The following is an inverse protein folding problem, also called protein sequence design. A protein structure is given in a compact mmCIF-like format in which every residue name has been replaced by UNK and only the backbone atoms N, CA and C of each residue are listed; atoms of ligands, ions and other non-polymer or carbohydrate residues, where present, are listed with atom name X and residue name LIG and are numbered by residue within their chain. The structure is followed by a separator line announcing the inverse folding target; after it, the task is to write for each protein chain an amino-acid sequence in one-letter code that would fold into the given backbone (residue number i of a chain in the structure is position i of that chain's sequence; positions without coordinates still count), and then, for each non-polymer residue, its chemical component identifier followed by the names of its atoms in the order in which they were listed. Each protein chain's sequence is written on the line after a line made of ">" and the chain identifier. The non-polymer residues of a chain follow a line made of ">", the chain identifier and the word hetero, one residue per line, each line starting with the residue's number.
data_IF_765878172966
#
_entry.id   IF_765878172966
#
_cell.length_a   1.000
_cell.length_b   1.000
_cell.length_c   1.000
_cell.angle_alpha   90.00
_cell.angle_beta   90.00
_cell.angle_gamma   90.00
#
_symmetry.space_group_name_H-M   'P 1'
#
loop_
_entity.id
_entity.type
_entity.pdbx_description
1 polymer ?
#
# COMPACT_ATOMS: atom_id res chain seq x y z
N UNK A 1 -5.94 10.83 -18.79
CA UNK A 1 -4.56 10.40 -18.66
C UNK A 1 -3.96 9.32 -18.37
N UNK A 2 -2.71 9.30 -18.69
CA UNK A 2 -1.81 8.24 -18.75
C UNK A 2 -2.24 7.34 -16.96
N UNK A 3 -1.95 7.95 -16.34
CA UNK A 3 -1.87 7.74 -15.01
C UNK A 3 -2.85 6.81 -14.60
N UNK A 4 -4.55 7.45 -15.08
CA UNK A 4 -5.47 7.04 -15.08
C UNK A 4 -5.65 5.78 -15.97
N UNK A 5 -4.96 5.27 -16.86
CA UNK A 5 -4.78 4.05 -17.60
C UNK A 5 -4.15 3.19 -17.06
N UNK A 6 -3.11 3.66 -15.97
CA UNK A 6 -2.26 2.23 -15.41
C UNK A 6 -3.06 2.18 -14.28
N UNK A 7 -4.13 2.15 -13.58
CA UNK A 7 -4.75 1.92 -12.71
C UNK A 7 -6.12 1.31 -13.34
N UNK A 8 -6.07 1.20 -14.09
CA UNK A 8 -7.13 0.35 -15.40
C UNK A 8 -7.07 -1.04 -15.89
N UNK A 9 -5.68 -0.47 -15.74
CA UNK A 9 -4.76 -1.54 -16.74
C UNK A 9 -3.63 -2.28 -15.67
N UNK A 10 -4.30 -3.63 -16.01
CA UNK A 10 -3.82 -4.53 -14.42
C UNK A 10 -2.60 -4.66 -14.32
N UNK A 11 -2.07 -4.39 -15.19
CA UNK A 11 -0.16 -5.17 -15.18
C UNK A 11 0.03 -3.51 -15.75
N UNK A 12 1.30 -2.96 -14.83
CA UNK A 12 2.23 -2.01 -15.01
C UNK A 12 3.60 -2.08 -14.88
N UNK A 13 4.41 -2.06 -16.22
CA UNK A 13 5.90 -2.04 -16.00
C UNK A 13 6.71 -0.85 -15.19
N UNK A 14 7.18 -1.11 -14.15
CA UNK A 14 7.90 -0.25 -13.66
C UNK A 14 9.65 -0.51 -14.45
N UNK A 15 9.87 0.81 -15.27
CA UNK A 15 10.99 0.99 -15.76
C UNK A 15 11.95 1.66 -15.07
N UNK A 16 11.74 2.46 -14.12
CA UNK A 16 12.42 3.37 -13.63
C UNK A 16 11.50 3.32 -11.87
N UNK A 17 12.28 4.23 -11.36
CA UNK A 17 11.99 4.67 -9.67
C UNK A 17 11.25 5.81 -9.68
N UNK A 18 11.16 6.31 -10.97
CA UNK A 18 10.12 7.52 -11.20
C UNK A 18 8.54 6.91 -11.67
N UNK A 19 9.07 5.82 -12.72
CA UNK A 19 7.06 5.11 -12.38
C UNK A 19 6.82 4.64 -11.25
N UNK A 20 7.28 4.09 -10.57
CA UNK A 20 6.96 3.81 -9.03
C UNK A 20 6.28 5.11 -8.27
N UNK A 21 6.94 6.04 -8.63
CA UNK A 21 6.73 7.57 -7.59
C UNK A 21 5.67 8.16 -8.87
N UNK A 22 5.56 7.62 -9.64
CA UNK A 22 4.50 8.39 -10.66
C UNK A 22 2.90 7.36 -10.38
N UNK A 23 2.98 6.20 -9.72
CA UNK A 23 2.09 5.22 -9.43
C UNK A 23 1.40 6.09 -7.73
N UNK A 24 2.49 6.62 -6.96
CA UNK A 24 1.87 6.84 -5.82
C UNK A 24 1.51 8.00 -5.88
N UNK A 25 2.14 8.45 -6.58
CA UNK A 25 1.38 10.03 -6.83
C UNK A 25 0.46 10.31 -7.59
N UNK A 26 -0.34 9.14 -7.94
CA UNK A 26 -1.27 9.38 -8.65
C UNK A 26 -2.41 9.03 -7.50
N UNK A 27 -2.25 7.45 -6.55
CA UNK A 27 -2.80 7.27 -5.37
C UNK A 27 -2.97 7.84 -4.39
N UNK A 28 -2.02 8.86 -4.00
CA UNK A 28 -2.42 9.61 -2.66
C UNK A 28 -3.52 10.53 -2.90
N UNK A 29 -3.84 11.41 -3.74
CA UNK A 29 -5.54 12.06 -4.00
C UNK A 29 -6.51 10.80 -3.56
N UNK A 30 -6.79 10.07 -3.58
CA UNK A 30 -7.47 9.11 -3.85
C UNK A 30 -7.79 7.71 -2.77
N UNK A 31 -6.63 8.39 -2.21
CA UNK A 31 -6.70 7.44 -0.24
C UNK A 31 -7.18 8.71 0.81
N UNK A 32 -8.05 8.12 1.72
CA UNK A 32 -8.30 8.78 3.03
C UNK A 32 -8.64 8.23 3.97
N UNK A 33 -9.04 8.49 4.94
CA UNK A 33 -9.44 7.31 6.08
C UNK A 33 -10.08 6.26 5.63
N UNK A 34 -9.57 4.98 6.27
CA UNK A 34 -10.38 3.93 5.78
C UNK A 34 -10.03 3.54 4.73
N UNK A 35 -8.87 3.62 4.32
CA UNK A 35 -8.58 3.33 2.81
C UNK A 35 -7.37 2.10 3.13
N UNK A 36 -6.95 1.15 2.53
CA UNK A 36 -6.29 -0.33 2.65
C UNK A 36 -5.52 -0.27 1.49
N UNK A 37 -4.14 -0.43 1.35
CA UNK A 37 -3.64 -0.92 0.44
C UNK A 37 -2.72 -1.86 0.70
N UNK A 38 -2.86 -3.20 -0.11
CA UNK A 38 -2.36 -4.51 0.66
C UNK A 38 -1.57 -4.52 -0.45
N UNK A 39 0.04 -4.66 -0.17
CA UNK A 39 1.72 -4.95 -1.01
C UNK A 39 1.84 -6.02 -0.85
N UNK A 40 2.07 -7.02 -2.24
CA UNK A 40 2.52 -8.36 -2.28
C UNK A 40 3.80 -8.51 -3.24
N UNK A 41 4.77 -9.46 -2.93
CA UNK A 41 5.64 -9.46 -3.34
C UNK A 41 7.23 -10.25 -2.26
N UNK A 42 7.58 -10.54 -3.02
CA UNK A 42 9.27 -10.78 -2.39
C UNK A 42 9.76 -9.77 -2.13
N UNK A 43 10.83 -9.99 -1.27
CA UNK A 43 11.86 -8.98 -0.82
C UNK A 43 12.74 -8.20 -1.83
N UNK A 44 12.43 -7.25 -1.79
CA UNK A 44 13.79 -6.24 -2.73
C UNK A 44 12.79 -6.04 -3.31
N UNK A 45 11.39 -6.32 -4.09
CA UNK A 45 10.01 -5.90 -5.24
C UNK A 45 9.66 -4.09 -5.36
N UNK A 46 9.94 -3.68 -4.25
CA UNK A 46 10.26 -2.27 -4.35
C UNK A 46 8.77 -2.06 -3.74
N UNK A 47 8.04 -2.35 -2.82
CA UNK A 47 6.87 -2.66 -1.84
C UNK A 47 7.50 -1.20 -0.75
N UNK A 48 8.76 -1.30 -0.26
CA UNK A 48 8.68 -0.05 0.60
C UNK A 48 9.19 1.07 0.21
N UNK A 49 10.00 1.18 -1.23
CA UNK A 49 9.90 2.19 -2.15
C UNK A 49 8.83 2.63 -2.18
N UNK A 50 8.04 1.99 -2.85
CA UNK A 50 6.19 2.51 -3.05
C UNK A 50 5.76 3.19 -1.57
N UNK A 51 5.48 2.78 -0.46
CA UNK A 51 5.09 3.30 0.49
C UNK A 51 5.96 4.60 0.89
N UNK A 52 7.38 4.75 1.06
CA UNK A 52 8.30 5.97 0.91
C UNK A 52 7.55 7.08 0.27
N UNK A 53 7.00 6.47 -1.47
CA UNK A 53 6.83 7.47 -2.34
C UNK A 53 5.69 8.13 -1.73
N UNK A 54 4.41 6.99 -1.37
CA UNK A 54 3.18 7.43 -1.30
C UNK A 54 3.45 8.32 -0.30
N UNK A 55 3.98 8.17 0.58
CA UNK A 55 3.68 9.05 2.34
C UNK A 55 4.72 10.54 2.12
N UNK A 56 5.15 10.28 1.03
CA UNK A 56 6.34 11.82 0.75
C UNK A 56 4.36 12.52 0.13
N UNK A 57 4.07 12.02 -0.92
CA UNK A 57 3.04 12.80 -1.21
C UNK A 57 1.62 12.88 -0.60
N UNK A 58 1.78 12.22 0.92
CA UNK A 58 0.32 12.11 1.42
C UNK A 58 0.88 13.56 2.96
N UNK A 59 2.25 13.57 2.82
CA UNK A 59 2.87 14.78 3.49
C UNK A 59 3.79 13.93 5.26
N UNK A 60 4.13 13.09 4.72
CA UNK A 60 4.17 12.88 5.79
C UNK A 60 6.42 13.34 5.95
N UNK A 61 6.36 14.21 7.03
CA UNK A 61 7.66 14.57 7.29
C UNK A 61 8.89 13.84 7.75
N UNK A 62 8.54 12.59 8.40
CA UNK A 62 9.53 11.94 8.48
C UNK A 62 9.96 10.24 7.23
N UNK A 63 11.20 10.58 7.23
CA UNK A 63 11.59 9.21 6.45
C UNK A 63 11.23 8.06 6.99
N UNK A 64 10.11 7.33 5.41
CA UNK A 64 9.54 5.81 6.09
C UNK A 64 10.22 4.72 5.52
N UNK A 65 10.86 3.60 6.57
CA UNK A 65 11.33 2.76 6.71
C UNK A 65 10.73 1.28 6.44
N UNK A 66 11.17 0.71 6.41
CA UNK A 66 10.43 -1.10 6.49
C UNK A 66 10.15 -1.35 8.07
N UNK A 67 8.92 -1.73 8.60
CA UNK A 67 8.70 -1.94 9.94
C UNK A 67 8.92 -3.50 9.84
N UNK A 68 9.87 -4.23 9.39
CA UNK A 68 9.86 -5.77 9.76
C UNK A 68 10.40 -5.82 10.74
N UNK A 69 10.90 -5.20 11.71
CA UNK A 69 11.26 -5.45 13.09
C UNK A 69 10.20 -5.26 14.20
N UNK A 70 9.14 -4.62 13.86
CA UNK A 70 8.27 -3.66 14.99
C UNK A 70 7.21 -3.90 14.54
N UNK A 71 6.74 -4.81 13.37
CA UNK A 71 5.23 -5.17 12.92
C UNK A 71 4.65 -3.92 11.83
N UNK A 72 4.70 -2.93 12.96
CA UNK A 72 4.01 -1.86 12.26
C UNK A 72 4.75 -0.34 13.20
N UNK A 73 4.14 0.94 11.91
CA UNK A 73 4.93 2.34 12.00
C UNK A 73 3.63 3.49 12.00
N UNK A 74 3.10 3.82 12.65
CA UNK A 74 2.36 4.99 12.74
C UNK A 74 3.25 6.57 12.08
N UNK A 75 2.47 6.65 11.32
CA UNK A 75 2.69 8.42 10.70
C UNK A 75 2.39 9.03 10.75
N UNK A 76 2.07 10.43 11.26
CA UNK A 76 1.09 11.23 11.44
C UNK A 76 1.08 12.14 10.14
N UNK A 77 0.75 12.74 9.00
CA UNK A 77 0.44 13.19 7.74
C UNK A 77 -0.11 14.58 7.62
N UNK A 78 -0.44 14.90 8.62
CA UNK A 78 -1.34 16.04 8.84
C UNK A 78 -2.70 16.00 9.35
N UNK A 79 -3.10 15.41 8.30
CA UNK A 79 -4.72 15.47 8.68
C UNK A 79 -5.78 14.01 9.27
N UNK A 80 -4.61 12.95 8.92
CA UNK A 80 -4.97 11.33 9.40
C UNK A 80 -3.63 10.94 9.48
N UNK A 81 -3.92 9.30 10.46
CA UNK A 81 -1.92 8.87 10.39
C UNK A 81 -2.44 7.97 8.98
N UNK A 82 -1.19 7.57 9.26
CA UNK A 82 -0.69 6.64 8.02
C UNK A 82 -0.06 5.55 8.90
N UNK A 83 -0.73 3.84 8.98
CA UNK A 83 -0.25 2.75 9.16
C UNK A 83 0.86 2.01 8.00
N UNK A 84 1.53 1.71 8.20
CA UNK A 84 2.02 0.72 7.75
C UNK A 84 2.83 -0.14 8.24
N UNK A 85 2.31 -1.56 7.97
CA UNK A 85 2.23 -2.86 8.89
C UNK A 85 3.22 -3.77 8.01
N UNK A 86 4.00 -5.02 8.44
CA UNK A 86 4.75 -5.80 7.83
C UNK A 86 4.25 -6.89 8.55
N UNK A 87 3.23 -7.73 7.80
CA UNK A 87 2.98 -8.70 9.03
C UNK A 87 3.85 -10.13 8.60
N UNK A 88 4.95 -10.48 7.64
CA UNK A 88 5.42 -11.48 7.20
C UNK A 88 6.12 -12.08 8.68
N UNK A 89 6.64 -11.58 9.93
CA UNK A 89 6.59 -12.00 11.17
C UNK A 89 5.74 -12.91 12.19
N UNK A 90 4.17 -12.80 11.86
CA UNK A 90 2.99 -13.11 12.48
C UNK A 90 2.49 -14.61 11.66
N UNK A 91 1.85 -14.94 12.33
CA UNK A 91 1.64 -16.14 12.82
C UNK A 91 0.16 -16.61 12.22
N UNK A 92 -0.61 -15.73 13.49
CA UNK A 92 -1.85 -15.62 13.39
C UNK A 92 -2.33 -15.08 13.78
N UNK A 93 -3.92 -14.93 13.08
CA UNK A 93 -4.77 -13.11 13.25
C UNK A 93 -5.22 -12.42 14.43
N UNK A 94 -4.85 -13.66 15.56
CA UNK A 94 -5.22 -12.67 16.97
C UNK A 94 -4.36 -12.09 17.16
N UNK A 95 -3.00 -12.23 16.93
CA UNK A 95 -1.70 -10.90 16.99
C UNK A 95 -2.37 -9.54 16.39
N UNK A 96 -3.15 -9.66 14.81
CA UNK A 96 -3.52 -8.91 14.61
C UNK A 96 -4.23 -7.89 14.90
N UNK A 97 -5.08 -8.27 15.72
CA UNK A 97 -6.35 -8.13 16.21
C UNK A 97 -5.89 -7.69 17.51
N UNK A 98 -4.65 -8.10 18.35
CA UNK A 98 -4.56 -7.51 19.66
C UNK A 98 -3.69 -6.20 19.12
N UNK A 99 -3.21 -6.03 18.09
CA UNK A 99 -2.30 -4.70 17.47
C UNK A 99 -3.41 -3.38 17.57
N UNK A 100 -4.59 -3.88 17.45
CA UNK A 100 -5.48 -3.04 17.13
C UNK A 100 -6.06 -2.67 15.70
N UNK A 101 -5.93 -3.89 14.70
CA UNK A 101 -5.88 -3.78 13.35
C UNK A 101 -7.03 -2.82 13.00
N UNK A 102 -8.16 -3.15 13.57
CA UNK A 102 -9.81 -2.65 13.67
C UNK A 102 -9.65 -1.32 13.58
N UNK A 103 -9.07 -0.94 14.50
CA UNK A 103 -9.60 0.75 14.62
C UNK A 103 -8.60 1.40 13.70
N UNK A 104 -7.16 0.73 13.33
CA UNK A 104 -6.07 1.16 12.15
C UNK A 104 -7.13 1.73 11.11
N UNK A 105 -7.87 0.45 10.40
CA UNK A 105 -8.27 0.66 9.20
C UNK A 105 -10.06 1.93 9.61
N UNK A 106 -9.99 2.09 10.60
CA UNK A 106 -10.97 3.32 10.87
C UNK A 106 -10.40 4.69 10.27
N UNK A 107 -9.31 4.68 11.09
CA UNK A 107 -8.87 6.09 11.43
C UNK A 107 -8.22 6.63 10.45
N UNK A 108 -7.65 5.83 9.88
CA UNK A 108 -6.44 6.08 8.81
C UNK A 108 -6.26 5.41 7.81
N UNK A 109 -5.29 6.05 6.65
CA UNK A 109 -4.90 5.03 5.73
C UNK A 109 -3.67 3.86 6.47
N UNK A 110 -4.18 2.97 5.60
CA UNK A 110 -3.50 1.35 6.10
C UNK A 110 -2.83 0.98 4.93
N UNK A 111 -1.45 0.82 5.22
CA UNK A 111 -0.56 0.12 4.20
C UNK A 111 -0.36 -1.35 5.13
N UNK A 112 -0.08 -2.39 4.11
CA UNK A 112 0.24 -3.34 4.70
C UNK A 112 1.04 -4.46 3.38
N UNK A 113 2.35 -4.66 4.14
CA UNK A 113 3.02 -5.40 3.65
C UNK A 113 2.78 -7.06 3.41
N UNK A 114 3.15 -8.37 2.85
CA UNK A 114 2.69 -9.17 3.65
C UNK A 114 1.33 -9.26 3.76
N UNK A 115 0.13 -9.10 3.18
CA UNK A 115 -1.20 -8.94 3.48
C UNK A 115 -1.79 -10.62 4.37
N UNK A 116 -1.09 -11.52 3.86
CA UNK A 116 -1.84 -12.46 3.48
C UNK A 116 -2.64 -13.11 4.82
N UNK A 117 -1.94 -12.85 5.49
CA UNK A 117 -2.36 -13.12 7.52
C UNK A 117 -4.22 -12.54 7.32
N UNK A 118 -4.01 -10.90 6.99
CA UNK A 118 -5.24 -9.81 7.16
C UNK A 118 -6.45 -10.06 6.47
N UNK A 119 -6.04 -10.91 5.28
CA UNK A 119 -7.01 -11.08 4.21
C UNK A 119 -8.18 -11.22 4.60
N UNK A 120 -8.49 -11.92 5.35
CA UNK A 120 -10.14 -12.44 5.80
C UNK A 120 -10.62 -10.54 6.55
N UNK A 121 -9.30 -9.96 7.24
CA UNK A 121 -10.20 -9.16 8.12
C UNK A 121 -10.34 -8.10 7.45
N UNK A 122 -9.49 -7.20 6.25
CA UNK A 122 -9.56 -6.15 5.66
C UNK A 122 -10.79 -5.82 4.64
N UNK A 123 -11.45 -4.94 4.62
CA UNK A 123 -12.56 -4.27 4.03
C UNK A 123 -12.42 -5.20 2.16
N UNK A 124 -13.61 -5.32 1.76
CA UNK A 124 -13.53 -6.18 0.10
C UNK A 124 -12.95 -4.85 -0.70
N UNK A 125 -13.52 -3.60 -0.11
CA UNK A 125 -12.68 -2.70 -1.21
C UNK A 125 -11.21 -2.38 -0.87
N UNK A 126 -10.19 -2.91 -0.56
CA UNK A 126 -9.14 -2.80 -0.57
C UNK A 126 -7.93 -2.92 -1.66
N UNK A 127 -7.13 -1.76 -1.84
CA UNK A 127 -6.61 -1.87 -2.87
C UNK A 127 -5.36 -2.89 -3.10
N UNK A 128 -4.76 -3.82 -3.85
CA UNK A 128 -4.03 -4.49 -4.09
C UNK A 128 -3.26 -4.36 -5.19
N UNK A 129 -1.51 -4.20 -4.89
CA UNK A 129 -0.57 -4.27 -5.45
C UNK A 129 0.36 -5.36 -5.19
N UNK A 130 0.55 -5.85 -6.78
CA UNK A 130 1.14 -7.05 -6.34
C UNK A 130 2.87 -6.80 -7.20
N UNK A 131 4.42 -6.60 -6.76
CA UNK A 131 5.34 -6.47 -7.10
C UNK A 131 5.92 -7.40 -7.55
N UNK A 132 6.62 -7.51 -8.51
CA UNK A 132 7.26 -8.60 -9.17
C UNK A 132 8.53 -8.37 -10.16
N UNK A 133 9.03 -9.41 -10.61
CA UNK A 133 10.17 -8.84 -11.48
C UNK A 133 10.35 -10.20 -12.50
N UNK A 134 10.55 -9.91 -13.92
CA UNK A 134 11.09 -11.07 -15.09
C UNK A 134 12.28 -10.12 -15.31
N UNK A 135 13.46 -11.50 -14.93
CA UNK A 135 14.51 -10.95 -15.35
C UNK A 135 14.77 -9.69 -14.76
N UNK A 136 15.35 -8.80 -15.61
CA UNK A 136 15.80 -7.32 -15.20
C UNK A 136 14.54 -6.26 -15.13
N UNK A 137 13.61 -6.76 -15.08
CA UNK A 137 12.15 -5.53 -15.62
C UNK A 137 11.54 -5.94 -14.43
N UNK A 138 11.37 -5.05 -14.18
CA UNK A 138 9.64 -5.01 -12.68
C UNK A 138 8.78 -4.58 -13.37
N UNK A 139 7.58 -5.03 -12.27
CA UNK A 139 6.05 -4.43 -12.46
C UNK A 139 5.43 -4.57 -11.22
N UNK A 140 4.44 -4.19 -11.27
CA UNK A 140 3.31 -4.17 -10.53
C UNK A 140 1.63 -4.72 -10.60
N UNK A 141 1.09 -5.36 -10.62
CA UNK A 141 0.09 -5.95 -11.06
C UNK A 141 -0.98 -5.30 -9.66
N UNK A 142 -2.08 -4.94 -10.50
CA UNK A 142 -2.76 -3.86 -9.98
C UNK A 142 -4.67 -4.37 -9.36
N UNK A 143 -4.97 -4.30 -8.33
CA UNK A 143 -6.18 -5.08 -8.36
C UNK A 143 -7.21 -3.62 -7.61
N UNK A 144 -7.50 -3.01 -7.92
CA UNK A 144 -8.27 -1.63 -7.73
C UNK A 144 -9.73 -2.35 -7.39
N UNK A 145 -10.27 -1.77 -6.10
CA UNK A 145 -11.42 -1.90 -6.02
C UNK A 145 -12.45 -0.86 -6.47
N UNK A 146 -13.99 -1.81 -6.30
CA UNK A 146 -14.93 -0.44 -7.03
C UNK A 146 -14.98 1.19 -6.91
N UNK A 147 -14.85 1.61 -5.73
CA UNK A 147 -14.38 2.82 -5.85
C UNK A 147 -13.44 3.40 -6.25
N UNK A 148 -12.49 2.70 -6.38
CA UNK A 148 -11.20 3.06 -6.88
C UNK A 148 -11.42 3.77 -8.63
N UNK A 149 -12.30 2.30 -9.16
CA UNK A 149 -12.72 2.51 -10.64
C UNK A 149 -13.55 3.40 -10.40
N UNK A 150 -14.67 3.91 -9.91
CA UNK A 150 -15.71 4.93 -10.14
C UNK A 150 -14.83 6.30 -10.18
N UNK A 151 -13.92 6.62 -9.31
CA UNK A 151 -12.87 7.51 -9.22
C UNK A 151 -12.45 7.62 -10.44
N UNK A 152 -12.46 7.23 -11.44
CA UNK A 152 -11.66 7.12 -12.59
C UNK A 152 -12.35 6.99 -13.90
N UNK A 153 -13.57 7.27 -13.45
CA UNK A 153 -14.74 7.68 -14.52
C UNK A 153 -15.32 8.82 -15.11
#
# INVERSE_FOLDING_TARGET
>A
PKIKEYIMTKHIELNSEQDTIDLAHYIAPLVGPGSVISLYGDLGSGKTFFVKALGAFLGVPDEIDSPSFVIFKEYHCGRFPLYHLDLYRLKHEDELLDLGLLDMLESGITVIEWPQLAEKLLPYQSLKLAFGFDGDKRFVDVSPDEELQEAFR
#
